data_IF_005369878866
#
_entry.id   IF_005369878866
#
_cell.length_a   1.000
_cell.length_b   1.000
_cell.length_c   1.000
_cell.angle_alpha   90.00
_cell.angle_beta   90.00
_cell.angle_gamma   90.00
#
_symmetry.space_group_name_H-M   'P 1'
#
loop_
_entity.id
_entity.type
_entity.pdbx_description
1 polymer ?
#
# COMPACT_ATOMS: atom_id res chain seq x y z
N UNK A 1 11.82 -17.70 -2.67
CA UNK A 1 11.25 -17.09 -3.28
C UNK A 1 10.36 -15.94 -3.06
N UNK A 2 10.73 -14.53 -3.44
CA UNK A 2 9.66 -13.16 -2.91
C UNK A 2 9.08 -12.91 -4.47
N UNK A 3 7.68 -12.54 -4.62
CA UNK A 3 7.06 -11.88 -5.29
C UNK A 3 6.38 -10.55 -4.99
N UNK A 4 6.59 -9.52 -6.17
CA UNK A 4 6.01 -8.39 -5.95
C UNK A 4 4.80 -8.10 -6.73
N UNK A 5 4.27 -7.50 -6.21
CA UNK A 5 3.04 -6.60 -7.00
C UNK A 5 2.36 -5.60 -6.49
N UNK A 6 1.10 -5.34 -6.80
CA UNK A 6 0.32 -4.16 -6.14
C UNK A 6 -1.13 -4.38 -6.58
N UNK A 7 -2.16 -3.70 -5.79
CA UNK A 7 -3.89 -3.84 -5.82
C UNK A 7 -3.86 -3.00 -7.26
N UNK A 8 -2.44 -1.83 -7.62
CA UNK A 8 -3.60 -1.13 -9.07
C UNK A 8 -2.75 -1.92 -10.07
N UNK A 9 -1.71 -2.87 -9.83
CA UNK A 9 -1.19 -3.69 -11.42
C UNK A 9 -2.09 -4.27 -12.35
N UNK A 10 -1.62 -4.46 -13.80
CA UNK A 10 -0.59 -3.70 -13.97
C UNK A 10 -0.19 -2.20 -14.09
N UNK A 11 0.92 -2.10 -14.60
CA UNK A 11 1.08 -0.68 -15.37
C UNK A 11 1.28 -0.34 -16.82
N UNK A 12 -0.07 0.03 -17.52
CA UNK A 12 0.16 1.35 -16.83
C UNK A 12 -1.40 0.70 -16.62
N UNK A 13 -2.52 1.59 -15.21
CA UNK A 13 -3.23 1.03 -14.74
C UNK A 13 -4.39 0.89 -15.61
N UNK A 14 -5.39 0.36 -15.78
CA UNK A 14 -6.38 0.61 -16.42
C UNK A 14 -7.36 -0.08 -15.65
N UNK A 15 -9.06 0.54 -15.89
CA UNK A 15 -10.10 -0.67 -15.32
C UNK A 15 -10.16 -1.56 -15.51
N UNK A 16 -10.34 -2.03 -16.52
CA UNK A 16 -10.42 -3.50 -17.24
C UNK A 16 -9.05 -4.76 -16.67
N UNK A 17 -8.33 -3.63 -16.19
CA UNK A 17 -6.60 -4.38 -16.06
C UNK A 17 -6.49 -4.82 -14.66
N UNK A 18 -7.20 -3.89 -13.82
CA UNK A 18 -6.58 -3.30 -12.45
C UNK A 18 -6.59 -4.85 -11.73
N UNK A 19 -5.93 -5.00 -10.70
CA UNK A 19 -5.60 -6.08 -9.91
C UNK A 19 -5.29 -7.77 -10.47
N UNK A 20 -5.11 -7.64 -12.15
CA UNK A 20 -4.87 -8.78 -12.96
C UNK A 20 -3.52 -9.60 -12.50
N UNK A 21 -2.69 -8.84 -12.38
CA UNK A 21 -1.12 -9.21 -11.78
C UNK A 21 -1.29 -9.89 -10.38
N UNK A 22 -2.25 -9.87 -9.27
CA UNK A 22 -2.57 -9.89 -8.11
C UNK A 22 -3.51 -11.42 -8.77
N UNK A 23 -3.93 -11.83 -9.75
CA UNK A 23 -5.42 -12.34 -10.20
C UNK A 23 -4.46 -14.10 -10.31
N UNK A 24 -3.39 -13.15 -11.54
CA UNK A 24 -2.68 -14.22 -12.12
C UNK A 24 -1.62 -14.57 -10.95
N UNK A 25 -0.82 -14.15 -10.00
CA UNK A 25 0.08 -14.88 -8.65
C UNK A 25 -1.04 -15.90 -8.54
N UNK A 26 -2.40 -15.68 -7.72
CA UNK A 26 -3.10 -16.05 -6.97
C UNK A 26 -3.68 -17.43 -7.53
N UNK A 27 -3.66 -17.46 -8.68
CA UNK A 27 -3.91 -18.51 -9.50
C UNK A 27 -3.12 -19.71 -9.52
N UNK A 28 -1.75 -19.04 -10.12
CA UNK A 28 -0.38 -19.75 -10.24
C UNK A 28 -0.04 -20.49 -8.52
N UNK A 29 -0.28 -19.46 -7.61
CA UNK A 29 -0.19 -20.20 -6.32
C UNK A 29 -1.28 -21.13 -6.15
N UNK A 30 -2.14 -21.47 -6.40
CA UNK A 30 -3.39 -22.68 -6.22
C UNK A 30 -2.89 -23.46 -7.01
N UNK A 31 -2.33 -23.27 -8.42
CA UNK A 31 -2.27 -24.69 -9.16
C UNK A 31 -1.21 -25.00 -8.70
N UNK A 32 -0.17 -24.40 -7.87
CA UNK A 32 1.36 -25.16 -7.68
C UNK A 32 1.28 -25.74 -6.00
N UNK A 33 0.17 -25.15 -5.33
CA UNK A 33 -0.12 -25.56 -4.10
C UNK A 33 1.26 -25.19 -3.38
N UNK A 34 1.63 -23.78 -3.63
CA UNK A 34 3.06 -23.73 -2.56
C UNK A 34 3.19 -22.37 -2.23
N UNK A 35 1.78 -21.96 -1.69
CA UNK A 35 1.76 -20.44 -0.97
C UNK A 35 2.79 -20.81 0.33
N UNK A 36 2.93 -21.45 0.79
CA UNK A 36 4.19 -21.42 1.92
C UNK A 36 5.47 -21.55 1.68
N UNK A 37 5.74 -21.57 0.07
CA UNK A 37 7.05 -21.66 -0.23
C UNK A 37 7.69 -20.46 -0.90
N UNK A 38 6.42 -19.18 -0.67
CA UNK A 38 7.30 -17.71 -1.33
C UNK A 38 6.06 -16.88 -0.70
N UNK A 39 7.30 -15.92 -0.54
CA UNK A 39 6.99 -14.61 0.06
C UNK A 39 6.24 -13.44 -1.02
N UNK A 40 4.76 -13.00 -0.34
CA UNK A 40 4.06 -12.48 -1.10
C UNK A 40 3.87 -10.54 -0.94
N UNK A 41 4.67 -9.87 -1.51
CA UNK A 41 4.42 -8.80 -1.09
C UNK A 41 3.24 -7.85 -1.93
N UNK A 42 2.38 -7.04 -1.62
CA UNK A 42 1.16 -5.98 -2.48
C UNK A 42 1.42 -4.83 -1.75
N UNK A 43 0.87 -4.25 -2.37
CA UNK A 43 0.81 -2.66 -2.12
C UNK A 43 -0.40 -2.27 -2.05
N UNK A 44 -1.35 -1.13 -0.97
CA UNK A 44 -2.05 -0.28 -1.55
C UNK A 44 -2.00 1.34 -1.94
N UNK A 45 -2.30 1.28 -2.52
CA UNK A 45 -2.41 2.97 -3.14
C UNK A 45 -3.24 4.04 -2.26
N UNK A 46 -2.78 4.93 -2.72
CA UNK A 46 -3.07 6.06 -1.60
C UNK A 46 -4.08 6.74 -2.84
N UNK A 47 -4.95 8.01 -2.57
CA UNK A 47 -4.80 9.03 -3.18
C UNK A 47 -3.29 9.73 -4.10
N UNK A 48 -3.37 9.64 -4.98
CA UNK A 48 -2.16 10.67 -6.17
C UNK A 48 -1.87 12.03 -5.29
N UNK A 49 -0.10 12.28 -4.83
CA UNK A 49 0.56 13.17 -4.95
C UNK A 49 0.02 14.29 -5.77
N UNK A 50 0.04 15.19 -6.16
CA UNK A 50 -0.30 16.79 -7.05
C UNK A 50 0.79 16.27 -8.24
N UNK A 51 0.42 16.28 -9.30
CA UNK A 51 1.47 16.08 -10.56
C UNK A 51 1.68 14.71 -10.93
N UNK A 52 1.34 14.03 -10.77
CA UNK A 52 1.37 12.82 -11.70
C UNK A 52 0.38 13.07 -12.21
N UNK A 53 0.23 12.77 -13.53
CA UNK A 53 -1.32 12.47 -14.16
C UNK A 53 -2.21 11.73 -13.59
N UNK A 54 -3.03 12.38 -12.83
CA UNK A 54 -4.03 12.34 -11.84
C UNK A 54 -5.08 10.93 -12.95
N UNK A 55 -4.61 10.04 -13.70
CA UNK A 55 -5.50 8.97 -13.97
C UNK A 55 -5.91 8.36 -12.31
N UNK A 56 -7.45 9.60 -12.33
CA UNK A 56 -7.62 9.05 -10.74
C UNK A 56 -8.19 7.36 -11.42
N UNK A 57 -7.04 6.89 -10.31
CA UNK A 57 -7.84 5.82 -10.05
C UNK A 57 -9.25 5.42 -9.27
N UNK A 58 -10.36 5.82 -10.22
CA UNK A 58 -11.43 5.99 -10.34
C UNK A 58 -12.08 4.23 -9.95
N UNK A 59 -12.01 3.46 -10.87
CA UNK A 59 -12.13 2.42 -10.24
C UNK A 59 -11.65 1.37 -8.98
N UNK A 60 -10.29 2.04 -8.40
CA UNK A 60 -9.52 1.72 -7.11
C UNK A 60 -10.90 2.27 -5.37
N UNK A 61 -11.58 1.65 -5.00
CA UNK A 61 -12.29 2.07 -3.69
C UNK A 61 -13.16 3.62 -4.06
N UNK A 62 -13.47 3.41 -5.33
CA UNK A 62 -13.78 5.01 -5.62
C UNK A 62 -13.28 6.50 -6.33
N UNK A 63 -11.55 5.61 -6.12
CA UNK A 63 -10.49 6.93 -6.73
C UNK A 63 -10.26 8.06 -6.12
N UNK A 64 -9.60 8.84 -6.51
CA UNK A 64 -9.17 10.14 -6.72
C UNK A 64 -8.85 10.51 -4.64
N UNK A 65 -9.53 11.94 -4.56
CA UNK A 65 -9.29 12.18 -3.21
C UNK A 65 -10.18 10.94 -2.05
N UNK A 66 -10.49 9.85 -2.26
CA UNK A 66 -11.44 8.75 -1.93
C UNK A 66 -10.20 7.89 -1.26
N UNK A 67 -9.18 7.59 -1.80
CA UNK A 67 -8.11 6.59 -1.86
C UNK A 67 -7.44 7.23 -0.40
N UNK A 68 -7.27 6.84 0.83
CA UNK A 68 -6.76 7.14 1.78
C UNK A 68 -6.38 5.78 2.79
N UNK A 69 -5.10 6.19 3.72
CA UNK A 69 -4.45 5.31 4.49
C UNK A 69 -5.54 5.30 6.04
N UNK A 70 -6.98 5.17 5.56
CA UNK A 70 -8.20 5.48 6.68
C UNK A 70 -8.40 4.38 6.91
N UNK A 71 -9.26 3.38 7.87
CA UNK A 71 -9.61 2.40 8.77
C UNK A 71 -10.23 1.18 7.04
N UNK A 72 -11.35 2.27 6.75
CA UNK A 72 -12.53 1.44 5.94
C UNK A 72 -11.48 1.22 4.71
N UNK A 73 -10.24 1.98 4.03
CA UNK A 73 -9.72 1.64 2.92
C UNK A 73 -8.90 0.40 3.15
N UNK A 74 -7.94 0.72 4.17
CA UNK A 74 -7.70 -0.62 4.49
C UNK A 74 -8.10 -2.01 4.45
N UNK A 75 -9.38 -2.04 4.94
CA UNK A 75 -9.86 -3.08 5.29
C UNK A 75 -10.06 -3.16 4.04
N UNK A 76 -10.60 -2.42 3.32
CA UNK A 76 -11.21 -3.04 1.43
C UNK A 76 -9.95 -3.37 1.17
N UNK A 77 -8.88 -2.61 0.89
CA UNK A 77 -8.32 -3.47 0.29
C UNK A 77 -6.73 -4.41 0.15
N UNK A 78 -7.04 -4.76 1.58
CA UNK A 78 -6.23 -6.02 1.95
C UNK A 78 -7.27 -7.54 1.52
N UNK A 79 -8.49 -7.05 2.17
CA UNK A 79 -9.78 -7.76 1.73
C UNK A 79 -9.43 -8.58 0.05
N UNK A 80 -9.22 -7.48 -0.55
CA UNK A 80 -9.85 -7.33 -1.98
C UNK A 80 -8.36 -8.19 -2.56
N UNK A 81 -7.64 -7.54 -2.23
CA UNK A 81 -6.07 -8.36 -2.52
C UNK A 81 -6.11 -9.89 -2.22
N UNK A 82 -6.22 -10.06 -0.76
CA UNK A 82 -6.39 -11.41 -0.35
C UNK A 82 -7.34 -12.29 -1.42
N UNK A 83 -8.49 -11.62 -1.61
CA UNK A 83 -8.86 -12.30 -2.55
C UNK A 83 -8.83 -12.55 -4.02
N UNK A 84 -7.74 -11.45 -4.58
CA UNK A 84 -7.08 -11.56 -5.92
C UNK A 84 -6.29 -12.96 -5.93
N UNK A 85 -5.48 -12.50 -4.33
CA UNK A 85 -4.33 -13.62 -4.15
C UNK A 85 -4.66 -15.19 -4.07
N UNK A 86 -5.66 -15.21 -3.65
CA UNK A 86 -6.01 -16.71 -3.16
C UNK A 86 -5.59 -17.27 -2.28
N UNK A 87 -4.72 -16.34 -1.17
CA UNK A 87 -4.61 -16.75 -0.17
C UNK A 87 -5.20 -15.69 1.11
N UNK A 88 -5.29 -16.27 2.32
CA UNK A 88 -5.26 -15.61 3.86
C UNK A 88 -4.44 -14.83 4.42
N UNK A 89 -3.88 -14.67 3.83
CA UNK A 89 -2.33 -13.96 4.36
C UNK A 89 -1.20 -13.07 3.37
N UNK A 90 -1.38 -11.69 3.64
CA UNK A 90 0.10 -11.32 2.87
C UNK A 90 1.28 -11.11 3.37
N UNK A 91 2.47 -11.66 3.28
CA UNK A 91 3.68 -11.40 3.76
C UNK A 91 4.22 -10.49 4.19
N UNK A 92 4.33 -9.53 3.02
CA UNK A 92 4.52 -8.03 3.35
C UNK A 92 3.50 -7.17 2.53
N UNK A 93 3.08 -6.26 3.32
CA UNK A 93 2.03 -5.13 3.48
C UNK A 93 2.43 -3.58 3.14
N UNK A 94 2.37 -3.48 1.56
CA UNK A 94 3.33 -2.07 1.67
C UNK A 94 2.30 -0.64 1.14
N UNK A 95 3.06 0.75 1.61
CA UNK A 95 1.76 1.46 1.39
C UNK A 95 3.08 2.48 0.11
N UNK A 96 2.04 2.44 -1.07
CA UNK A 96 2.49 2.22 -2.42
C UNK A 96 3.31 3.44 -2.51
N UNK A 97 2.51 4.43 -2.02
CA UNK A 97 2.86 5.99 -1.68
C UNK A 97 2.43 6.86 -0.83
N UNK A 98 3.10 8.08 0.02
CA UNK A 98 2.11 8.78 0.98
C UNK A 98 1.19 9.48 0.00
N UNK A 99 0.44 9.41 0.68
CA UNK A 99 -1.50 10.39 0.71
C UNK A 99 -0.31 12.03 0.70
N UNK A 100 0.59 12.60 1.62
CA UNK A 100 1.21 13.47 1.43
C UNK A 100 1.30 13.78 -0.05
N UNK A 101 1.77 15.67 0.16
CA UNK A 101 2.48 16.01 -1.54
C UNK A 101 4.24 15.95 -0.84
N UNK A 102 4.76 14.88 -1.68
CA UNK A 102 6.15 14.79 -1.86
C UNK A 102 6.78 14.29 -3.21
N UNK A 103 8.12 14.38 -3.14
CA UNK A 103 8.59 14.38 -4.93
C UNK A 103 8.77 12.75 -5.08
N UNK A 104 7.78 12.50 -6.44
CA UNK A 104 7.43 11.09 -6.96
C UNK A 104 7.63 11.25 -8.15
N UNK A 105 8.47 9.70 -8.57
CA UNK A 105 7.77 9.48 -10.03
C UNK A 105 8.89 10.66 -11.58
N UNK A 106 10.11 11.01 -11.12
CA UNK A 106 10.24 11.68 -11.56
C UNK A 106 10.03 13.16 -11.26
N UNK A 107 9.98 13.73 -10.35
CA UNK A 107 9.92 15.21 -9.62
C UNK A 107 10.75 14.99 -9.03
N UNK A 108 11.98 16.46 -9.63
CA UNK A 108 12.89 16.72 -8.37
C UNK A 108 12.67 17.56 -7.90
N UNK A 109 11.86 18.42 -8.00
CA UNK A 109 11.58 19.71 -7.01
C UNK A 109 10.74 19.53 -6.20
N UNK A 110 10.87 19.53 -4.41
CA UNK A 110 9.44 19.70 -3.32
C UNK A 110 9.05 20.90 -3.27
N UNK A 111 8.26 21.55 -3.83
CA UNK A 111 7.21 22.78 -3.36
C UNK A 111 6.56 22.28 -2.28
N UNK A 112 6.82 23.08 -1.03
CA UNK A 112 6.18 23.02 0.36
C UNK A 112 4.93 23.77 0.11
N UNK A 113 3.90 22.99 0.59
CA UNK A 113 2.29 23.44 0.31
C UNK A 113 2.41 23.54 2.34
N UNK A 114 1.60 24.80 2.55
CA UNK A 114 1.37 24.48 4.58
C UNK A 114 -0.41 24.36 4.43
N UNK A 115 -1.00 24.06 3.41
CA UNK A 115 -2.31 23.78 3.36
C UNK A 115 -2.64 22.42 3.11
N UNK A 116 -1.11 21.29 2.19
CA UNK A 116 -1.75 20.31 2.51
C UNK A 116 -1.90 19.61 4.01
N UNK A 117 -2.88 19.32 4.12
CA UNK A 117 -2.92 18.64 5.98
C UNK A 117 -3.69 17.94 5.34
N UNK A 118 -4.62 17.73 4.80
CA UNK A 118 -5.68 16.58 4.29
C UNK A 118 -5.10 15.21 4.13
N UNK A 119 -4.26 14.26 4.74
CA UNK A 119 -3.82 13.31 4.68
C UNK A 119 -4.29 12.47 5.90
N UNK A 120 -3.98 11.48 5.91
CA UNK A 120 -4.01 10.36 7.21
C UNK A 120 -2.57 10.76 7.75
N UNK A 121 -3.35 10.53 9.75
CA UNK A 121 -1.91 10.57 10.34
C UNK A 121 -1.34 9.09 10.21
N UNK A 122 0.02 9.57 10.38
CA UNK A 122 0.91 8.34 10.83
C UNK A 122 0.65 7.51 11.61
N UNK A 123 -0.15 8.11 12.92
CA UNK A 123 -0.39 7.18 14.28
C UNK A 123 -1.55 6.43 13.44
N UNK A 124 -2.47 7.42 12.95
CA UNK A 124 -3.66 6.31 12.18
C UNK A 124 -3.42 5.36 12.17
N UNK A 125 -2.68 5.52 10.55
CA UNK A 125 -1.84 4.62 9.63
C UNK A 125 -1.15 3.41 10.31
N UNK A 126 -0.59 3.80 11.22
CA UNK A 126 0.18 2.52 11.93
C UNK A 126 -1.02 1.77 12.88
N UNK A 127 -1.87 2.14 13.40
CA UNK A 127 -2.94 1.67 14.06
C UNK A 127 -3.64 0.86 13.50
N UNK A 128 -4.00 1.34 12.23
CA UNK A 128 -4.55 0.80 11.33
C UNK A 128 -4.05 -0.46 10.74
N UNK A 129 -2.79 -0.37 10.38
CA UNK A 129 -1.83 -1.49 9.94
C UNK A 129 -1.71 -2.67 11.37
N UNK A 130 -1.80 -2.15 12.48
CA UNK A 130 -1.34 -3.23 13.84
C UNK A 130 -2.42 -4.20 13.79
N UNK A 131 -4.11 -2.91 13.82
CA UNK A 131 -4.85 -4.07 13.48
C UNK A 131 -5.38 -4.73 12.49
N UNK A 132 -5.05 -4.48 11.36
CA UNK A 132 -4.96 -5.80 10.18
C UNK A 132 -3.90 -7.14 10.02
N UNK A 133 -2.92 -7.00 11.01
CA UNK A 133 -1.98 -7.77 11.52
C UNK A 133 -2.67 -8.69 12.27
N UNK A 134 -3.14 -7.99 13.62
CA UNK A 134 -3.80 -8.76 14.36
C UNK A 134 -5.04 -10.03 14.15
N UNK A 135 -5.44 -9.32 13.21
CA UNK A 135 -6.84 -10.37 12.24
C UNK A 135 -5.28 -11.46 11.50
N UNK A 136 -4.57 -11.49 11.65
CA UNK A 136 -3.36 -12.51 10.90
C UNK A 136 -3.69 -12.29 9.28
N UNK A 137 -4.46 -11.35 8.56
CA UNK A 137 -4.36 -10.74 7.10
C UNK A 137 -2.77 -10.26 6.63
N UNK A 138 -1.70 -9.63 7.23
CA UNK A 138 -0.54 -9.38 7.41
C UNK A 138 0.33 -9.77 8.04
N UNK A 139 1.51 -9.79 7.67
CA UNK A 139 2.70 -10.74 8.43
C UNK A 139 3.62 -9.49 8.93
N UNK A 140 4.13 -8.18 7.89
CA UNK A 140 4.98 -7.52 8.15
C UNK A 140 4.35 -6.49 7.22
N UNK A 141 4.89 -4.84 7.49
CA UNK A 141 4.54 -4.00 6.35
C UNK A 141 5.83 -3.14 6.02
N UNK A 142 5.97 -2.32 5.04
CA UNK A 142 7.23 -1.99 4.41
C UNK A 142 6.54 -0.56 3.91
N UNK A 143 7.44 0.50 3.26
CA UNK A 143 7.19 1.77 2.47
C UNK A 143 7.33 1.33 1.57
N UNK A 144 6.78 2.44 0.52
CA UNK A 144 7.16 2.39 -0.65
C UNK A 144 7.30 3.83 -1.76
N UNK A 145 7.89 4.57 -2.19
CA UNK A 145 7.89 5.88 -2.57
C UNK A 145 7.83 6.65 -1.53
N UNK A 146 8.76 6.45 -0.36
CA UNK A 146 8.42 7.21 1.11
C UNK A 146 10.06 8.19 1.00
N UNK A 147 9.38 9.35 1.28
CA UNK A 147 10.84 10.13 1.78
C UNK A 147 11.57 9.47 2.99
N UNK A 148 13.03 10.04 3.03
CA UNK A 148 13.63 9.81 4.36
C UNK A 148 12.76 10.36 5.53
N UNK A 149 12.56 11.53 5.58
CA UNK A 149 12.07 12.02 6.47
C UNK A 149 10.44 11.52 6.76
N UNK A 150 9.59 10.94 6.00
CA UNK A 150 8.48 9.68 6.06
C UNK A 150 8.76 8.71 7.07
N UNK A 151 9.87 8.36 6.01
CA UNK A 151 10.57 7.01 7.01
C UNK A 151 10.97 6.70 8.41
N UNK A 152 11.30 7.97 8.92
CA UNK A 152 11.89 8.34 10.15
C UNK A 152 10.69 8.75 10.70
N UNK A 153 9.39 9.14 10.89
CA UNK A 153 8.51 9.68 10.53
C UNK A 153 7.79 8.39 11.29
N UNK A 154 7.59 7.25 10.58
CA UNK A 154 7.29 5.93 10.70
C UNK A 154 7.99 5.96 12.08
N UNK A 155 8.99 5.24 11.47
CA UNK A 155 9.95 4.90 12.96
C UNK A 155 9.70 5.49 14.33
N UNK A 156 10.30 6.98 14.47
CA UNK A 156 9.76 7.39 15.96
C UNK A 156 8.43 7.43 15.90
N UNK A 157 7.44 7.56 15.52
CA UNK A 157 6.19 7.26 15.75
C UNK A 157 5.49 5.77 16.73
N UNK A 158 5.95 4.98 15.72
CA UNK A 158 6.02 3.62 16.33
C UNK A 158 6.93 3.25 17.48
N UNK A 159 8.31 3.43 17.62
CA UNK A 159 8.70 3.56 18.66
C UNK A 159 7.66 4.22 20.23
N UNK A 160 7.37 5.74 19.75
CA UNK A 160 6.64 6.14 20.58
C UNK A 160 4.97 5.56 20.89
N UNK A 161 4.45 5.17 20.43
CA UNK A 161 3.30 4.36 20.75
C UNK A 161 3.49 2.69 20.90
N UNK A 162 4.46 2.10 20.57
CA UNK A 162 4.85 1.01 21.10
C UNK A 162 3.95 -0.30 19.61
N UNK A 163 4.33 0.48 18.37
CA UNK A 163 3.48 0.11 16.89
C UNK A 163 4.20 -0.77 16.24
N UNK A 164 3.90 -1.32 15.14
CA UNK A 164 4.70 -1.94 14.52
C UNK A 164 5.25 -0.99 13.68
N UNK A 165 6.82 -1.16 13.36
CA UNK A 165 7.70 -0.65 12.70
C UNK A 165 7.83 -1.40 10.72
N UNK A 166 8.05 -0.37 10.05
CA UNK A 166 8.47 -1.13 8.64
C UNK A 166 9.49 -1.50 8.46
N UNK A 167 9.49 -2.88 7.83
CA UNK A 167 10.52 -3.57 7.98
C UNK A 167 11.38 -3.44 6.45
N UNK A 168 10.49 -2.80 5.24
CA UNK A 168 11.68 -2.54 3.96
C UNK A 168 10.90 -1.24 3.56
N UNK A 169 11.80 -0.49 2.96
CA UNK A 169 11.32 0.32 1.83
C UNK A 169 11.89 0.16 0.23
N UNK A 170 10.69 0.11 -0.79
CA UNK A 170 11.47 0.28 -1.79
C UNK A 170 10.85 1.74 -3.17
#
# INVERSE_FOLDING_TARGET
NFIDTAEMYPIYPKAETQGLTEKIIGNWIVKRKNRDKVIIATKICSCHPKGIGATELKWIRGGGKNLRFDKKNFEIAVDESLKRLKTDYIDLYQLHWPERSVPVFGQLDFLYDPEDTNWTPILEILENLENIKKKGKIRYYGLSNETAWGMMKFITTSDKHNLLKPISIQ
#
